data_IF_815666794094
#
_entry.id   IF_815666794094
#
_cell.length_a   1.000
_cell.length_b   1.000
_cell.length_c   1.000
_cell.angle_alpha   90.00
_cell.angle_beta   90.00
_cell.angle_gamma   90.00
#
_symmetry.space_group_name_H-M   'P 1'
#
loop_
_entity.id
_entity.type
_entity.pdbx_description
1 polymer ?
#
# COMPACT_ATOMS: atom_id res chain seq x y z
N UNK A 1 -27.58 26.63 -3.27
CA UNK A 1 -28.76 25.41 -2.93
C UNK A 1 -30.12 26.53 -2.70
N UNK A 2 -30.15 27.21 -1.33
CA UNK A 2 -31.30 27.54 -1.09
C UNK A 2 -32.39 28.66 -1.62
N UNK A 3 -31.51 28.98 -2.85
CA UNK A 3 -31.89 30.08 -4.02
C UNK A 3 -32.64 29.40 -4.87
N UNK A 4 -31.76 28.08 -5.59
CA UNK A 4 -32.50 27.11 -6.80
C UNK A 4 -33.63 26.78 -6.33
N UNK A 5 -33.65 25.88 -5.09
CA UNK A 5 -35.01 25.24 -4.13
C UNK A 5 -36.00 25.95 -3.74
N UNK A 6 -36.21 27.93 -3.99
CA UNK A 6 -36.58 28.36 -3.45
C UNK A 6 -37.75 28.77 -4.94
N UNK A 7 -36.96 28.88 -6.20
CA UNK A 7 -37.08 29.17 -7.68
C UNK A 7 -38.27 27.88 -8.52
N UNK A 8 -37.99 27.02 -7.39
CA UNK A 8 -38.22 25.77 -8.42
C UNK A 8 -39.71 24.44 -7.24
N UNK A 9 -40.20 23.91 -7.82
CA UNK A 9 -41.31 23.34 -6.52
C UNK A 9 -40.15 22.51 -5.90
N UNK A 10 -40.15 22.43 -4.58
CA UNK A 10 -39.36 21.91 -3.63
C UNK A 10 -40.76 21.37 -2.46
N UNK A 11 -40.93 19.69 -2.33
CA UNK A 11 -41.69 19.49 -0.91
C UNK A 11 -41.08 20.09 0.71
N UNK A 12 -42.38 20.54 1.12
CA UNK A 12 -41.58 21.38 2.31
C UNK A 12 -41.84 19.97 3.70
N UNK A 13 -40.73 18.74 3.56
CA UNK A 13 -40.52 17.71 4.36
C UNK A 13 -39.28 17.89 4.52
N UNK A 14 -38.83 17.06 5.58
CA UNK A 14 -37.66 17.06 6.64
C UNK A 14 -36.69 15.92 5.83
N UNK A 15 -37.15 14.75 5.20
CA UNK A 15 -36.76 13.76 4.48
C UNK A 15 -36.63 13.88 2.82
N UNK A 16 -36.67 15.14 2.59
CA UNK A 16 -36.15 15.41 0.90
C UNK A 16 -34.97 15.79 0.49
N UNK A 17 -34.52 14.63 -0.41
CA UNK A 17 -33.35 14.62 -0.79
C UNK A 17 -33.10 15.78 -1.83
N UNK A 18 -32.96 16.85 -1.18
CA UNK A 18 -32.48 18.10 -1.84
C UNK A 18 -31.08 18.05 -2.65
N UNK A 19 -30.33 17.43 -2.74
CA UNK A 19 -28.80 17.18 -3.24
C UNK A 19 -28.08 15.54 -3.23
N UNK A 20 -27.90 15.66 -4.49
CA UNK A 20 -26.95 14.39 -4.89
C UNK A 20 -25.69 14.75 -4.86
N UNK A 21 -24.76 13.82 -4.95
CA UNK A 21 -23.43 14.23 -4.80
C UNK A 21 -23.03 12.72 -6.07
N UNK A 22 -22.25 12.80 -6.59
CA UNK A 22 -21.25 11.76 -7.35
C UNK A 22 -19.99 12.33 -6.92
N UNK A 23 -19.04 10.98 -6.58
CA UNK A 23 -17.11 10.74 -6.70
C UNK A 23 -17.23 10.45 -7.48
N UNK A 24 -16.00 11.17 -8.54
CA UNK A 24 -15.41 10.60 -9.64
C UNK A 24 -14.09 10.60 -9.47
N UNK A 25 -13.15 9.66 -9.11
CA UNK A 25 -12.01 9.22 -8.90
C UNK A 25 -10.94 8.99 -9.99
N UNK A 26 -10.20 9.69 -9.95
CA UNK A 26 -9.22 9.81 -11.35
C UNK A 26 -8.33 8.49 -11.60
N UNK A 27 -9.02 7.63 -13.21
CA UNK A 27 -8.29 6.51 -13.08
C UNK A 27 -6.87 5.84 -13.20
N UNK A 28 -6.97 4.79 -12.99
CA UNK A 28 -5.03 4.26 -13.26
C UNK A 28 -4.41 4.96 -14.54
N UNK A 29 -5.12 4.65 -15.49
CA UNK A 29 -4.30 4.88 -16.97
C UNK A 29 -4.31 6.59 -17.08
N UNK A 30 -4.48 7.51 -15.99
CA UNK A 30 -3.95 8.42 -16.37
C UNK A 30 -2.81 8.72 -15.64
N UNK A 31 -2.23 9.05 -16.35
CA UNK A 31 -0.45 9.45 -15.66
C UNK A 31 0.07 10.83 -15.35
N UNK A 32 0.01 11.70 -15.55
CA UNK A 32 0.43 12.87 -16.59
C UNK A 32 -0.50 14.49 -15.46
N UNK A 33 -0.34 15.27 -15.29
CA UNK A 33 -0.56 15.95 -14.15
C UNK A 33 -1.66 17.30 -15.83
N UNK A 34 -1.26 17.03 -16.87
CA UNK A 34 -2.46 17.75 -17.69
C UNK A 34 -3.45 16.82 -18.06
N UNK A 35 -3.57 15.34 -18.31
CA UNK A 35 -4.67 14.67 -18.41
C UNK A 35 -5.73 14.36 -17.24
N UNK A 36 -4.64 14.77 -15.95
CA UNK A 36 -5.59 14.88 -14.90
C UNK A 36 -6.69 15.97 -14.62
N UNK A 37 -6.10 17.45 -14.76
CA UNK A 37 -6.52 18.49 -15.01
C UNK A 37 -7.98 18.20 -15.99
N UNK A 38 -7.24 17.89 -17.24
CA UNK A 38 -8.24 17.81 -18.24
C UNK A 38 -9.58 16.71 -17.98
N UNK A 39 -9.05 15.51 -17.44
CA UNK A 39 -9.83 14.43 -17.28
C UNK A 39 -10.98 14.89 -16.12
N UNK A 40 -10.72 15.50 -14.92
CA UNK A 40 -11.89 16.47 -14.17
C UNK A 40 -12.55 17.48 -14.58
N UNK A 41 -11.59 17.99 -15.26
CA UNK A 41 -12.47 19.10 -16.25
C UNK A 41 -13.85 18.63 -17.21
N UNK A 42 -13.39 17.53 -17.73
CA UNK A 42 -14.19 16.91 -18.64
C UNK A 42 -15.30 16.26 -17.51
N UNK A 43 -15.10 15.73 -16.38
CA UNK A 43 -16.07 14.83 -15.86
C UNK A 43 -16.90 15.94 -15.33
N UNK A 44 -16.48 17.69 -14.98
CA UNK A 44 -17.28 18.71 -14.96
C UNK A 44 -18.30 18.73 -16.38
N UNK A 45 -17.63 19.22 -17.15
CA UNK A 45 -18.69 19.22 -18.61
C UNK A 45 -19.52 18.40 -18.96
N UNK A 46 -19.11 17.32 -18.39
CA UNK A 46 -20.65 16.19 -18.68
C UNK A 46 -21.53 16.04 -17.65
N UNK A 47 -21.36 16.08 -16.39
CA UNK A 47 -21.77 16.63 -15.67
C UNK A 47 -22.80 17.60 -15.32
N UNK A 48 -22.31 19.00 -15.96
CA UNK A 48 -23.04 20.21 -15.85
C UNK A 48 -24.01 19.94 -17.08
N UNK A 49 -23.03 19.34 -18.18
CA UNK A 49 -24.63 19.08 -19.49
C UNK A 49 -25.83 18.31 -18.83
N UNK A 50 -25.32 17.23 -17.55
CA UNK A 50 -26.34 16.38 -17.64
C UNK A 50 -27.22 16.94 -16.83
N UNK A 51 -26.39 17.32 -15.41
CA UNK A 51 -27.60 18.18 -14.52
C UNK A 51 -28.42 19.39 -14.86
N UNK A 52 -28.02 20.35 -15.44
CA UNK A 52 -28.43 21.53 -15.69
C UNK A 52 -27.17 22.38 -14.68
N UNK A 53 -26.40 23.38 -15.48
CA UNK A 53 -25.69 24.53 -14.80
C UNK A 53 -26.42 24.80 -13.96
N UNK A 54 -27.17 25.48 -13.76
CA UNK A 54 -28.19 26.46 -12.56
C UNK A 54 -28.49 25.36 -11.44
N UNK A 55 -28.30 23.71 -11.75
CA UNK A 55 -28.39 23.17 -10.63
C UNK A 55 -27.64 22.69 -9.96
N UNK A 56 -25.78 22.91 -10.30
CA UNK A 56 -25.17 22.87 -9.67
C UNK A 56 -24.68 23.46 -8.55
N UNK A 57 -24.56 22.55 -7.55
CA UNK A 57 -23.97 23.46 -6.37
C UNK A 57 -22.50 23.51 -6.03
N UNK A 58 -21.76 22.45 -6.42
CA UNK A 58 -20.13 22.54 -6.10
C UNK A 58 -19.60 21.38 -6.57
N UNK A 59 -18.11 21.77 -7.57
CA UNK A 59 -17.34 20.72 -7.71
C UNK A 59 -16.05 21.06 -7.11
N UNK A 60 -15.56 20.09 -6.13
CA UNK A 60 -14.17 20.38 -5.99
C UNK A 60 -13.20 18.91 -6.00
N UNK A 61 -12.18 19.25 -6.56
CA UNK A 61 -11.26 18.10 -6.85
C UNK A 61 -9.98 17.80 -5.60
N UNK A 62 -10.59 17.01 -4.60
CA UNK A 62 -9.01 16.70 -4.02
C UNK A 62 -8.14 15.91 -4.39
N UNK A 63 -6.75 16.89 -3.88
CA UNK A 63 -5.19 16.23 -4.49
C UNK A 63 -4.90 15.78 -3.22
N UNK A 64 -5.34 15.85 -1.84
CA UNK A 64 -4.35 16.04 -0.65
C UNK A 64 -5.44 14.42 0.25
N UNK A 65 -5.67 13.83 -0.88
CA UNK A 65 -5.69 11.97 -0.07
C UNK A 65 -5.04 11.28 -1.09
N UNK A 66 -5.58 9.90 -0.81
CA UNK A 66 -4.75 9.16 -1.44
C UNK A 66 -4.69 8.50 -2.91
N UNK A 67 -5.91 8.85 -3.05
CA UNK A 67 -6.27 8.80 -5.23
C UNK A 67 -6.79 10.05 -4.78
N UNK A 68 -6.79 11.61 -6.44
CA UNK A 68 -7.78 12.12 -6.86
C UNK A 68 -8.93 11.79 -7.19
N UNK A 69 -9.43 13.03 -6.85
CA UNK A 69 -11.20 12.61 -6.61
C UNK A 69 -11.65 13.91 -6.38
N UNK A 70 -12.70 13.92 -7.33
CA UNK A 70 -13.98 15.08 -7.58
C UNK A 70 -15.35 14.65 -6.87
N UNK A 71 -15.91 15.94 -6.08
CA UNK A 71 -17.07 15.47 -5.45
C UNK A 71 -18.16 16.55 -6.40
N UNK A 72 -18.63 16.22 -7.18
CA UNK A 72 -19.45 17.04 -7.53
C UNK A 72 -21.06 17.01 -7.42
N UNK A 73 -21.64 18.09 -6.29
CA UNK A 73 -23.16 18.34 -5.85
C UNK A 73 -23.75 19.17 -6.48
N UNK A 74 -24.82 18.44 -6.78
CA UNK A 74 -26.27 19.37 -7.77
C UNK A 74 -27.73 18.98 -7.14
N UNK A 75 -28.24 19.56 -7.70
CA UNK A 75 -29.85 19.72 -7.24
C UNK A 75 -30.55 18.74 -8.22
N UNK A 76 -31.44 17.52 -7.74
CA UNK A 76 -31.43 16.80 -8.69
C UNK A 76 -33.09 17.43 -8.73
N UNK A 77 -32.79 17.95 -10.11
CA UNK A 77 -34.30 18.77 -10.86
C UNK A 77 -34.85 17.55 -12.05
N UNK A 78 -36.07 17.96 -11.97
CA UNK A 78 -36.63 17.45 -12.99
C UNK A 78 -37.88 17.97 -13.61
N UNK A 79 -38.65 18.09 -15.04
CA UNK A 79 -39.88 18.56 -15.47
C UNK A 79 -41.02 17.73 -15.21
N UNK A 80 -41.97 18.23 -14.46
CA UNK A 80 -43.10 17.31 -14.28
C UNK A 80 -44.20 17.71 -15.00
N UNK A 81 -44.57 16.96 -16.24
CA UNK A 81 -45.62 16.75 -17.10
C UNK A 81 -46.91 17.38 -17.18
N UNK A 82 -46.99 17.02 -15.76
CA UNK A 82 -48.73 16.80 -15.74
C UNK A 82 -49.13 18.14 -14.80
N UNK A 83 -47.86 19.24 -13.80
CA UNK A 83 -48.59 19.93 -13.49
C UNK A 83 -47.49 21.65 -14.05
N UNK A 84 -46.79 21.26 -15.33
CA UNK A 84 -45.73 21.87 -16.23
C UNK A 84 -45.10 23.15 -15.11
N UNK A 85 -44.24 22.28 -14.49
CA UNK A 85 -43.50 23.36 -13.39
C UNK A 85 -42.09 22.29 -13.15
N UNK A 86 -41.46 22.96 -12.92
CA UNK A 86 -39.57 22.25 -12.46
C UNK A 86 -40.33 21.85 -10.90
N UNK A 87 -39.56 20.61 -10.53
CA UNK A 87 -39.84 20.14 -9.10
C UNK A 87 -38.27 18.96 -8.56
N UNK A 88 -37.71 19.42 -7.41
CA UNK A 88 -36.57 18.43 -6.82
C UNK A 88 -37.59 17.23 -6.71
N UNK A 89 -36.69 16.42 -7.19
CA UNK A 89 -37.55 14.92 -7.20
C UNK A 89 -35.91 14.08 -7.55
N UNK A 90 -35.08 13.19 -6.25
CA UNK A 90 -34.18 12.31 -6.92
C UNK A 90 -34.27 11.30 -7.35
N UNK A 91 -35.80 10.43 -6.58
CA UNK A 91 -35.93 9.64 -6.94
C UNK A 91 -36.39 9.24 -8.87
N UNK A 92 -36.90 10.64 -9.41
CA UNK A 92 -37.31 10.93 -10.94
C UNK A 92 -35.80 11.33 -11.89
N UNK A 93 -34.95 11.96 -11.06
CA UNK A 93 -33.32 12.46 -11.75
C UNK A 93 -32.51 11.55 -11.67
N UNK A 94 -32.46 10.18 -10.75
CA UNK A 94 -31.24 9.65 -10.88
C UNK A 94 -32.14 8.17 -10.71
N UNK A 95 -32.69 7.72 -11.89
CA UNK A 95 -33.22 6.23 -11.60
C UNK A 95 -32.18 5.32 -11.91
N UNK A 96 -32.94 3.85 -11.77
CA UNK A 96 -31.72 2.77 -12.07
C UNK A 96 -31.54 2.54 -13.32
N UNK A 97 -32.09 2.85 -14.08
CA UNK A 97 -31.77 3.20 -15.52
C UNK A 97 -31.01 4.01 -15.87
N UNK A 98 -30.96 5.33 -15.22
CA UNK A 98 -30.05 6.68 -15.27
C UNK A 98 -28.80 6.14 -14.73
N UNK A 99 -28.61 4.95 -13.77
CA UNK A 99 -27.21 4.61 -13.29
C UNK A 99 -26.73 3.44 -13.78
N UNK A 100 -27.32 2.59 -14.32
CA UNK A 100 -26.69 1.61 -15.93
C UNK A 100 -26.17 2.29 -16.67
N UNK A 101 -26.79 3.29 -17.53
CA UNK A 101 -26.30 3.67 -18.30
C UNK A 101 -24.84 4.96 -18.12
N UNK A 102 -24.91 5.63 -16.93
CA UNK A 102 -24.43 6.33 -16.38
C UNK A 102 -22.69 5.88 -16.70
N UNK A 103 -22.08 4.93 -16.54
CA UNK A 103 -20.71 4.36 -16.86
C UNK A 103 -20.70 4.22 -18.44
N UNK A 104 -21.14 3.37 -19.20
CA UNK A 104 -21.36 3.37 -20.60
C UNK A 104 -21.35 4.61 -21.09
N UNK A 105 -21.99 5.49 -20.96
CA UNK A 105 -22.05 6.89 -21.66
C UNK A 105 -21.06 7.83 -21.24
N UNK A 106 -20.32 7.85 -19.60
CA UNK A 106 -19.27 8.54 -19.19
C UNK A 106 -17.82 7.86 -19.81
N UNK A 107 -18.02 6.84 -20.11
CA UNK A 107 -16.74 6.04 -20.50
C UNK A 107 -16.77 6.65 -22.31
N UNK A 108 -17.28 5.87 -22.94
CA UNK A 108 -17.46 6.51 -24.48
C UNK A 108 -17.67 8.25 -24.49
N UNK A 109 -17.64 9.01 -23.33
CA UNK A 109 -17.70 10.63 -23.26
C UNK A 109 -15.65 10.89 -22.97
N UNK A 110 -15.63 10.16 -22.38
CA UNK A 110 -14.25 10.29 -21.87
C UNK A 110 -13.36 9.79 -23.32
N UNK A 111 -13.79 8.65 -23.38
CA UNK A 111 -12.57 7.89 -25.04
C UNK A 111 -12.76 8.64 -25.79
N UNK A 112 -13.93 9.31 -25.86
CA UNK A 112 -13.60 10.53 -27.18
C UNK A 112 -12.60 11.84 -27.07
N UNK A 113 -13.11 12.15 -25.93
CA UNK A 113 -12.10 13.11 -25.40
C UNK A 113 -10.43 13.11 -25.54
N UNK A 114 -10.32 11.92 -24.73
CA UNK A 114 -9.33 11.25 -24.80
C UNK A 114 -8.00 10.48 -26.19
N UNK A 115 -8.95 10.53 -26.42
CA UNK A 115 -8.90 9.47 -27.72
C UNK A 115 -8.08 8.21 -27.68
N UNK A 116 -8.40 7.37 -26.41
CA UNK A 116 -8.19 6.04 -26.16
C UNK A 116 -8.91 5.69 -25.10
N UNK A 117 -9.02 4.62 -24.63
CA UNK A 117 -9.23 3.82 -23.39
C UNK A 117 -8.48 4.67 -22.11
N UNK A 118 -9.61 5.56 -20.79
CA UNK A 118 -8.68 5.76 -19.42
C UNK A 118 -8.87 4.47 -18.51
N UNK A 119 -9.66 3.51 -18.71
CA UNK A 119 -9.92 2.94 -17.55
C UNK A 119 -11.00 3.11 -16.83
N UNK A 120 -12.33 3.73 -17.11
CA UNK A 120 -13.40 4.10 -16.51
C UNK A 120 -14.31 2.67 -15.65
N UNK A 121 -14.64 1.83 -16.77
CA UNK A 121 -15.37 1.05 -16.35
C UNK A 121 -13.62 -0.49 -16.05
N UNK A 122 -13.50 -0.58 -15.08
CA UNK A 122 -12.17 -1.62 -14.10
C UNK A 122 -13.00 -2.78 -13.12
N UNK A 123 -14.03 -2.91 -13.38
CA UNK A 123 -14.31 -3.91 -12.47
C UNK A 123 -14.62 -4.13 -11.08
N UNK A 124 -13.90 -2.29 -10.91
CA UNK A 124 -13.65 -2.43 -9.02
C UNK A 124 -14.60 -2.40 -7.78
N UNK A 125 -16.09 -2.40 -8.89
CA UNK A 125 -16.95 -2.57 -8.00
C UNK A 125 -18.25 -4.03 -8.13
N UNK A 126 -17.11 -4.79 -8.92
CA UNK A 126 -17.92 -6.11 -9.45
C UNK A 126 -18.81 -6.47 -8.48
N UNK A 127 -18.11 -6.36 -7.21
CA UNK A 127 -18.45 -7.14 -5.99
C UNK A 127 -19.33 -6.29 -4.70
N UNK A 128 -19.86 -5.50 -5.60
CA UNK A 128 -20.93 -4.07 -5.21
C UNK A 128 -20.03 -2.99 -4.83
N UNK A 129 -20.89 -1.81 -4.07
CA UNK A 129 -20.26 -0.80 -3.04
C UNK A 129 -19.91 -0.84 -1.63
N UNK A 130 -18.82 -0.37 -1.21
CA UNK A 130 -17.97 -0.84 0.35
C UNK A 130 -18.22 1.08 0.78
N UNK A 131 -18.64 0.44 2.01
CA UNK A 131 -18.13 1.63 2.77
C UNK A 131 -16.15 2.09 3.05
N UNK A 132 -15.34 3.40 3.11
CA UNK A 132 -14.33 3.95 3.37
C UNK A 132 -14.06 3.24 4.66
N UNK A 133 -14.94 2.82 5.63
CA UNK A 133 -14.53 1.95 6.55
C UNK A 133 -13.62 0.78 6.38
N UNK A 134 -14.45 0.04 5.35
CA UNK A 134 -14.38 -1.58 4.69
C UNK A 134 -13.39 -1.45 4.15
N UNK A 135 -13.02 -0.68 2.98
CA UNK A 135 -12.02 -0.74 2.09
C UNK A 135 -10.88 -0.12 3.14
N UNK A 136 -11.07 0.81 4.46
CA UNK A 136 -9.32 0.87 4.47
C UNK A 136 -9.28 -0.30 5.83
N UNK A 137 -10.27 -1.08 6.18
CA UNK A 137 -9.79 -2.21 6.60
C UNK A 137 -9.15 -3.34 6.19
N UNK A 138 -10.19 -3.66 4.99
CA UNK A 138 -9.17 -4.45 4.03
C UNK A 138 -8.11 -4.13 3.37
N UNK A 139 -7.33 -2.95 3.21
CA UNK A 139 -6.01 -2.21 2.92
C UNK A 139 -4.84 -2.34 3.98
N UNK A 140 -5.60 -2.57 5.08
CA UNK A 140 -5.16 -2.60 6.75
C UNK A 140 -4.46 -4.42 6.49
N UNK A 141 -6.05 -5.23 6.33
CA UNK A 141 -5.35 -6.65 6.68
C UNK A 141 -4.25 -7.08 5.53
N UNK A 142 -4.41 -6.50 3.82
CA UNK A 142 -3.74 -6.98 2.95
C UNK A 142 -2.00 -6.09 3.39
N UNK A 143 -1.60 -5.29 4.11
CA UNK A 143 -0.31 -4.93 4.57
C UNK A 143 0.00 -5.51 5.46
N UNK A 144 -1.04 -5.92 6.75
CA UNK A 144 -1.11 -6.76 7.51
C UNK A 144 -0.05 -7.64 7.47
N UNK A 145 -0.75 -8.54 6.38
CA UNK A 145 -0.51 -9.91 5.79
C UNK A 145 0.97 -10.06 4.90
N UNK A 146 0.94 -9.15 4.48
CA UNK A 146 2.79 -8.72 3.61
C UNK A 146 3.94 -8.65 4.35
N UNK A 147 3.61 -7.74 5.90
CA UNK A 147 4.44 -7.53 6.55
C UNK A 147 4.91 -8.85 7.40
N UNK A 148 3.48 -9.42 7.62
CA UNK A 148 3.38 -11.04 8.53
C UNK A 148 4.95 -11.74 7.82
N UNK A 149 4.36 -12.04 6.82
CA UNK A 149 5.47 -12.54 5.56
C UNK A 149 7.09 -11.91 5.56
N UNK A 150 7.06 -10.70 5.30
CA UNK A 150 8.18 -10.25 5.51
C UNK A 150 8.90 -10.62 6.55
N UNK A 151 8.12 -10.28 8.18
CA UNK A 151 8.43 -10.33 9.34
C UNK A 151 9.28 -12.23 9.50
N UNK A 152 8.25 -13.18 8.90
CA UNK A 152 8.91 -14.41 8.56
C UNK A 152 10.27 -14.86 8.08
N UNK A 153 10.09 -14.23 6.96
CA UNK A 153 11.08 -14.47 6.17
C UNK A 153 12.85 -13.80 6.90
N UNK A 154 12.61 -12.32 7.56
CA UNK A 154 13.56 -12.24 8.60
C UNK A 154 13.92 -12.77 9.67
N UNK A 155 12.94 -13.31 10.32
CA UNK A 155 13.11 -14.27 11.11
C UNK A 155 14.45 -15.38 10.72
N UNK A 156 13.77 -16.58 9.58
CA UNK A 156 14.69 -17.40 9.27
C UNK A 156 16.01 -17.00 8.89
N UNK A 157 16.12 -15.66 8.30
CA UNK A 157 17.59 -15.05 8.20
C UNK A 157 18.33 -15.02 9.64
N UNK A 158 17.46 -14.53 10.36
CA UNK A 158 18.04 -14.13 11.66
C UNK A 158 18.54 -15.27 12.46
N UNK A 159 17.81 -16.22 12.35
CA UNK A 159 18.12 -17.76 12.77
C UNK A 159 19.16 -18.30 12.20
N UNK A 160 19.36 -18.03 10.90
CA UNK A 160 20.70 -18.88 10.56
C UNK A 160 21.50 -17.98 10.84
N UNK A 161 22.00 -16.18 10.90
CA UNK A 161 22.67 -15.94 11.58
C UNK A 161 23.29 -16.36 12.70
N UNK A 162 22.12 -16.67 13.48
CA UNK A 162 23.01 -16.89 14.91
C UNK A 162 23.31 -18.18 14.91
N UNK A 163 23.37 -19.26 14.22
CA UNK A 163 23.69 -20.39 13.74
C UNK A 163 25.30 -20.28 13.60
N UNK A 164 25.48 -19.24 12.86
CA UNK A 164 26.68 -19.18 12.05
C UNK A 164 27.68 -18.23 13.04
N UNK A 165 27.06 -17.17 14.04
CA UNK A 165 27.61 -16.44 14.69
C UNK A 165 28.36 -18.00 16.07
N UNK A 166 26.84 -18.88 15.88
CA UNK A 166 27.25 -19.71 17.58
C UNK A 166 28.64 -20.22 17.11
N UNK A 167 28.81 -20.85 15.44
CA UNK A 167 30.03 -21.98 15.06
C UNK A 167 31.04 -20.58 15.18
N UNK A 168 31.32 -19.65 14.90
CA UNK A 168 32.44 -18.52 14.74
C UNK A 168 33.22 -18.18 16.20
N UNK A 169 31.85 -18.73 17.40
CA UNK A 169 32.41 -18.63 18.63
C UNK A 169 33.01 -19.64 18.78
N UNK A 170 32.45 -20.96 18.74
CA UNK A 170 33.31 -21.97 18.75
C UNK A 170 34.68 -22.22 18.58
N UNK A 171 34.76 -21.44 17.32
CA UNK A 171 36.25 -21.92 16.60
C UNK A 171 37.26 -20.65 17.29
N UNK A 172 36.86 -19.04 17.55
CA UNK A 172 37.06 -18.50 17.87
C UNK A 172 38.25 -19.13 19.32
N UNK A 173 37.00 -19.58 20.51
CA UNK A 173 37.30 -20.44 21.75
C UNK A 173 38.76 -21.38 21.12
N UNK A 174 38.38 -22.48 20.48
CA UNK A 174 39.61 -23.51 20.24
C UNK A 174 40.71 -22.35 19.56
N UNK A 175 40.83 -21.55 18.55
CA UNK A 175 41.79 -20.54 18.26
C UNK A 175 42.69 -19.93 19.59
N UNK A 176 42.14 -19.92 20.59
CA UNK A 176 42.03 -19.18 22.10
C UNK A 176 42.87 -20.21 23.07
N UNK A 177 42.81 -21.10 23.07
CA UNK A 177 43.20 -22.33 23.74
C UNK A 177 44.65 -22.56 22.66
N UNK A 178 44.56 -23.09 20.92
CA UNK A 178 45.68 -23.94 20.80
C UNK A 178 46.64 -22.16 21.02
N UNK A 179 46.56 -20.82 21.25
CA UNK A 179 47.48 -19.98 21.28
C UNK A 179 48.32 -20.37 22.88
N UNK A 180 47.27 -20.30 23.56
CA UNK A 180 47.87 -20.53 25.42
C UNK A 180 49.05 -21.77 25.34
N UNK A 181 48.82 -22.43 24.59
CA UNK A 181 49.55 -24.03 24.35
C UNK A 181 50.70 -23.59 23.37
N UNK A 182 50.32 -23.10 22.66
CA UNK A 182 51.62 -22.53 21.71
C UNK A 182 52.89 -21.68 22.46
N UNK A 183 51.85 -20.74 22.80
CA UNK A 183 52.79 -19.97 24.26
C UNK A 183 53.71 -20.66 25.05
N UNK A 184 53.05 -21.85 25.40
CA UNK A 184 53.10 -22.55 27.02
C UNK A 184 54.68 -23.52 26.21
N UNK A 185 54.30 -23.93 25.39
CA UNK A 185 55.32 -25.00 24.15
C UNK A 185 56.65 -24.40 23.92
N UNK A 186 56.63 -23.20 23.72
CA UNK A 186 58.06 -22.18 23.18
C UNK A 186 58.79 -21.26 24.41
N UNK A 187 57.92 -21.53 26.00
CA UNK A 187 58.68 -21.58 26.99
C UNK A 187 59.56 -22.88 27.73
N UNK A 188 59.19 -23.95 26.76
CA UNK A 188 59.69 -25.29 27.47
C UNK A 188 61.21 -24.62 26.95
N UNK A 189 62.20 -25.29 28.45
CA UNK A 189 63.88 -25.54 27.87
C UNK A 189 64.58 -27.29 27.79
N UNK A 190 65.40 -27.28 26.77
CA UNK A 190 65.98 -28.37 26.53
C UNK A 190 67.32 -28.43 26.56
N UNK A 191 68.17 -29.19 27.71
CA UNK A 191 69.30 -29.41 27.44
C UNK A 191 69.53 -30.82 26.56
N UNK A 192 71.53 -30.62 26.34
CA UNK A 192 71.98 -31.69 24.88
C UNK A 192 72.25 -32.19 26.15
N UNK A 193 71.78 -33.96 25.50
CA UNK A 193 72.00 -34.95 26.41
C UNK A 193 73.96 -35.64 26.38
N UNK A 194 73.83 -35.93 27.58
CA UNK A 194 75.49 -36.20 27.35
C UNK A 194 75.85 -37.20 26.85
N UNK A 195 75.15 -38.22 25.91
CA UNK A 195 75.75 -39.07 25.52
C UNK A 195 75.86 -39.68 24.04
N UNK A 196 74.98 -37.96 23.69
CA UNK A 196 74.35 -38.54 22.68
C UNK A 196 74.38 -36.81 21.76
N UNK A 197 75.17 -36.27 21.02
CA UNK A 197 75.01 -34.65 20.78
C UNK A 197 73.72 -34.42 19.95
N UNK A 198 72.92 -35.43 19.57
CA UNK A 198 71.54 -35.51 18.46
C UNK A 198 70.48 -35.62 19.58
N UNK A 199 70.68 -35.66 20.80
CA UNK A 199 69.46 -35.59 21.51
C UNK A 199 68.96 -34.68 23.04
N UNK A 200 67.33 -34.22 22.78
CA UNK A 200 67.76 -33.13 23.90
C UNK A 200 66.73 -34.01 24.98
N UNK A 201 67.26 -33.43 26.42
CA UNK A 201 66.62 -34.16 27.81
C UNK A 201 65.88 -33.20 28.13
N UNK A 202 64.48 -33.32 28.30
CA UNK A 202 63.52 -32.61 29.06
C UNK A 202 63.04 -33.05 30.59
N UNK A 203 62.08 -32.39 30.97
CA UNK A 203 61.75 -32.61 32.14
C UNK A 203 60.72 -33.65 32.13
N UNK A 204 60.20 -34.73 33.19
CA UNK A 204 59.35 -35.41 33.27
C UNK A 204 58.12 -34.93 32.71
N UNK A 205 57.38 -34.02 32.76
CA UNK A 205 56.67 -33.13 33.31
C UNK A 205 56.54 -32.04 32.04
N UNK A 206 56.87 -31.33 31.46
CA UNK A 206 57.09 -31.04 29.98
C UNK A 206 56.92 -31.92 29.38
N UNK A 207 57.37 -33.33 28.97
CA UNK A 207 57.01 -34.39 27.71
C UNK A 207 56.07 -34.81 28.17
N UNK A 208 55.05 -34.92 29.26
CA UNK A 208 53.99 -35.82 29.83
C UNK A 208 53.09 -34.03 29.08
N UNK A 209 53.26 -33.11 29.36
CA UNK A 209 52.51 -31.62 29.08
C UNK A 209 52.43 -31.91 27.23
N UNK A 210 53.61 -32.24 26.60
CA UNK A 210 53.81 -32.17 25.15
C UNK A 210 52.94 -33.34 25.00
N UNK A 211 52.67 -34.44 25.33
CA UNK A 211 51.97 -35.99 25.12
C UNK A 211 50.57 -35.36 25.05
N UNK A 212 49.88 -34.44 25.91
CA UNK A 212 49.08 -34.10 26.25
C UNK A 212 48.12 -32.88 25.27
N UNK A 213 48.84 -31.84 24.77
CA UNK A 213 48.90 -31.75 23.45
C UNK A 213 49.00 -32.52 22.44
N UNK A 214 49.34 -33.41 22.42
CA UNK A 214 50.07 -33.88 20.58
C UNK A 214 48.56 -34.89 20.65
N UNK A 215 47.89 -34.89 21.66
CA UNK A 215 46.48 -35.99 21.33
C UNK A 215 45.65 -34.93 21.65
N UNK A 216 45.12 -33.94 21.68
CA UNK A 216 44.18 -33.03 21.33
C UNK A 216 44.17 -32.73 19.79
#
# INVERSE_FOLDING_TARGET
MKKRTSEIKCLNRKDVNVMCSWVVTLPGEIKTSEDQEKFFKESYNFLEKKYGKENVISSFVHLDEVTPHMHFAFIPVVYDKKKEEYKVSDKECITENDLKKFHPEFEKYMENVFGRDIGILNERTKEGNRSIKELKQETAIKELNSLKENIKDKQVILDNIKNDLKAVKEDLDKYALLTIDLKAINRLEGKEGLLSRNKIVLDKEDFEFLKDIAKK
#
